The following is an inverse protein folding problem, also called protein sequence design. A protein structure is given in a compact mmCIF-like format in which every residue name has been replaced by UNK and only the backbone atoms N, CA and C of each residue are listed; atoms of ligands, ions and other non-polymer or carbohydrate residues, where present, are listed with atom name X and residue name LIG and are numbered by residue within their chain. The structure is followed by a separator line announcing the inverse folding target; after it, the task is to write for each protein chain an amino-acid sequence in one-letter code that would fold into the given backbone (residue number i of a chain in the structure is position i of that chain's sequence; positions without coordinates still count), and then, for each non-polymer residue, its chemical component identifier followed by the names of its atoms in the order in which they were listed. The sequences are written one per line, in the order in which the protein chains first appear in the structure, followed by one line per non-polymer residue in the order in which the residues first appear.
data_IF_374350053729
#
_entry.id   IF_374350053729
#
_cell.length_a   1.000
_cell.length_b   1.000
_cell.length_c   1.000
_cell.angle_alpha   90.00
_cell.angle_beta   90.00
_cell.angle_gamma   90.00
#
_symmetry.space_group_name_H-M   'P 1'
#
loop_
_entity.id
_entity.type
_entity.pdbx_description
1 polymer ?
2 non-polymer ?
3 non-polymer ?
4 non-polymer ?
5 water ?
#
# COMPACT_ATOMS: atom_id res chain seq x y z
N UNK A 1 -1.25 0.94 -1.14
CA UNK A 1 -1.60 1.22 -2.55
C UNK A 1 -0.48 1.87 -3.36
N UNK A 2 0.13 2.93 -2.83
CA UNK A 2 1.42 3.37 -3.35
C UNK A 2 2.46 2.25 -3.20
N UNK A 3 2.52 1.65 -2.02
CA UNK A 3 3.43 0.52 -1.81
C UNK A 3 3.07 -0.65 -2.71
N UNK A 4 1.78 -0.89 -2.93
CA UNK A 4 1.39 -2.05 -3.71
C UNK A 4 1.82 -1.88 -5.16
N UNK A 5 1.61 -0.70 -5.72
CA UNK A 5 1.95 -0.47 -7.13
C UNK A 5 3.45 -0.53 -7.33
N UNK A 6 4.19 0.17 -6.47
CA UNK A 6 5.66 0.20 -6.56
C UNK A 6 6.24 -1.20 -6.45
N UNK A 7 5.69 -2.03 -5.56
CA UNK A 7 6.15 -3.40 -5.45
C UNK A 7 5.94 -4.16 -6.75
N UNK A 8 4.79 -3.96 -7.40
CA UNK A 8 4.50 -4.68 -8.63
C UNK A 8 5.38 -4.21 -9.80
N UNK A 9 5.61 -2.89 -9.92
CA UNK A 9 6.32 -2.39 -11.10
C UNK A 9 7.78 -2.06 -10.85
N UNK A 10 8.34 -2.44 -9.68
CA UNK A 10 9.69 -2.00 -9.32
C UNK A 10 10.74 -2.43 -10.35
N UNK A 11 10.57 -3.58 -11.01
CA UNK A 11 11.55 -4.07 -11.97
C UNK A 11 10.96 -4.26 -13.37
N UNK A 12 9.81 -3.68 -13.65
CA UNK A 12 9.11 -3.98 -14.88
C UNK A 12 9.95 -3.63 -16.10
N UNK A 13 9.90 -4.50 -17.10
CA UNK A 13 10.71 -4.35 -18.29
C UNK A 13 10.46 -3.00 -18.96
N UNK A 14 9.26 -2.44 -18.82
CA UNK A 14 9.10 -1.24 -19.63
C UNK A 14 9.62 0.03 -18.98
N UNK A 15 10.20 -0.05 -17.79
CA UNK A 15 10.86 1.12 -17.28
C UNK A 15 12.15 1.41 -18.04
N UNK A 16 12.74 0.39 -18.70
CA UNK A 16 14.05 0.50 -19.35
C UNK A 16 15.04 1.18 -18.42
N UNK A 17 15.03 0.74 -17.15
CA UNK A 17 15.75 1.48 -16.13
C UNK A 17 17.25 1.17 -16.18
N UNK A 18 18.05 2.20 -15.91
CA UNK A 18 19.51 2.11 -15.88
C UNK A 18 20.03 2.43 -14.48
N UNK A 19 21.32 2.23 -14.30
CA UNK A 19 21.95 2.59 -13.04
C UNK A 19 22.74 3.88 -13.20
N UNK A 20 22.61 4.75 -12.21
CA UNK A 20 23.31 6.02 -12.16
C UNK A 20 23.80 6.26 -10.74
N UNK A 21 24.48 7.39 -10.57
CA UNK A 21 25.05 7.73 -9.28
C UNK A 21 24.19 8.81 -8.63
N UNK A 22 23.60 8.49 -7.50
CA UNK A 22 22.68 9.40 -6.82
C UNK A 22 23.18 9.55 -5.40
N UNK A 23 23.53 10.79 -5.02
CA UNK A 23 24.10 11.10 -3.71
C UNK A 23 25.12 10.02 -3.38
N UNK A 24 25.92 9.69 -4.42
CA UNK A 24 27.00 8.77 -4.24
C UNK A 24 26.53 7.37 -3.90
N UNK A 25 25.38 6.94 -4.39
CA UNK A 25 25.15 5.51 -4.46
C UNK A 25 24.58 5.17 -5.82
N UNK A 26 24.82 3.93 -6.24
CA UNK A 26 24.30 3.40 -7.49
C UNK A 26 22.80 3.17 -7.35
N UNK A 27 22.05 3.75 -8.27
CA UNK A 27 20.62 3.84 -8.10
C UNK A 27 19.97 3.68 -9.46
N UNK A 28 18.87 2.94 -9.49
CA UNK A 28 18.12 2.81 -10.73
C UNK A 28 17.33 4.08 -10.99
N UNK A 29 17.19 4.42 -12.27
CA UNK A 29 16.42 5.59 -12.66
C UNK A 29 15.77 5.33 -13.99
N UNK A 30 14.69 6.06 -14.26
CA UNK A 30 13.84 5.84 -15.41
C UNK A 30 13.13 7.14 -15.78
N UNK A 31 12.56 7.15 -16.97
CA UNK A 31 11.77 8.27 -17.46
C UNK A 31 10.30 8.05 -17.15
N UNK A 32 9.59 9.15 -16.95
CA UNK A 32 8.21 9.07 -16.50
C UNK A 32 7.36 8.31 -17.52
N UNK A 33 7.50 8.66 -18.81
CA UNK A 33 6.70 8.02 -19.85
C UNK A 33 6.89 6.50 -19.86
N UNK A 34 8.07 6.01 -19.49
CA UNK A 34 8.23 4.56 -19.48
C UNK A 34 7.57 3.95 -18.27
N UNK A 35 7.42 4.71 -17.18
CA UNK A 35 6.57 4.24 -16.11
C UNK A 35 5.12 4.16 -16.56
N UNK A 36 4.68 5.15 -17.34
CA UNK A 36 3.31 5.09 -17.85
C UNK A 36 3.12 3.85 -18.70
N UNK A 37 4.15 3.46 -19.46
CA UNK A 37 4.01 2.24 -20.28
C UNK A 37 3.93 1.01 -19.41
N UNK A 38 4.52 1.05 -18.23
CA UNK A 38 4.35 -0.07 -17.33
C UNK A 38 2.96 -0.08 -16.73
N UNK A 39 2.35 1.09 -16.56
CA UNK A 39 0.96 1.08 -16.14
C UNK A 39 0.05 0.48 -17.20
N UNK A 40 0.43 0.55 -18.47
CA UNK A 40 -0.38 -0.04 -19.53
C UNK A 40 0.06 -1.45 -19.86
N UNK A 41 1.01 -2.00 -19.11
CA UNK A 41 1.48 -3.35 -19.39
C UNK A 41 0.41 -4.36 -19.00
N UNK A 42 0.64 -5.61 -19.36
CA UNK A 42 -0.46 -6.52 -19.17
C UNK A 42 -0.50 -7.02 -17.73
N UNK A 43 0.65 -6.99 -17.06
CA UNK A 43 0.74 -7.23 -15.62
C UNK A 43 -0.16 -6.28 -14.84
N UNK A 44 -0.02 -4.98 -15.10
CA UNK A 44 -0.87 -4.03 -14.38
C UNK A 44 -2.34 -4.24 -14.74
N UNK A 45 -2.65 -4.44 -16.02
CA UNK A 45 -4.04 -4.65 -16.42
C UNK A 45 -4.67 -5.85 -15.70
N UNK A 46 -3.95 -6.97 -15.58
CA UNK A 46 -4.54 -8.12 -14.89
C UNK A 46 -4.67 -7.90 -13.39
N UNK A 47 -3.77 -7.11 -12.76
CA UNK A 47 -3.91 -6.91 -11.33
C UNK A 47 -5.01 -5.90 -11.02
N UNK A 48 -5.21 -4.90 -11.89
CA UNK A 48 -6.31 -3.99 -11.65
C UNK A 48 -7.63 -4.56 -12.09
N UNK A 49 -7.61 -5.55 -12.99
CA UNK A 49 -8.85 -6.23 -13.36
C UNK A 49 -9.39 -7.02 -12.18
N UNK A 50 -8.52 -7.57 -11.37
CA UNK A 50 -8.96 -8.37 -10.24
C UNK A 50 -9.09 -7.60 -8.91
N UNK A 51 -8.21 -6.64 -8.62
CA UNK A 51 -8.29 -5.84 -7.39
C UNK A 51 -8.29 -4.36 -7.74
N UNK A 52 -9.32 -3.89 -8.43
CA UNK A 52 -9.44 -2.45 -8.67
C UNK A 52 -9.49 -1.64 -7.38
N UNK A 53 -9.67 -2.28 -6.22
CA UNK A 53 -9.68 -1.57 -4.96
C UNK A 53 -8.27 -1.20 -4.51
N UNK A 54 -7.24 -1.93 -4.96
CA UNK A 54 -5.85 -1.69 -4.63
C UNK A 54 -5.12 -1.04 -5.81
N UNK A 55 -5.18 -1.68 -6.98
CA UNK A 55 -4.54 -1.15 -8.18
C UNK A 55 -5.54 -0.36 -9.01
N UNK A 56 -5.49 0.97 -9.03
CA UNK A 56 -6.54 1.72 -9.75
C UNK A 56 -6.52 1.37 -11.23
N UNK A 57 -7.70 1.34 -11.84
CA UNK A 57 -7.78 0.97 -13.24
C UNK A 57 -7.49 2.18 -14.11
N UNK A 58 -6.88 1.92 -15.27
CA UNK A 58 -6.54 2.98 -16.21
C UNK A 58 -7.65 3.05 -17.22
N UNK A 59 -8.41 4.14 -17.31
CA UNK A 59 -9.49 4.22 -18.30
C UNK A 59 -8.92 4.22 -19.71
N UNK A 60 -9.81 4.02 -20.69
CA UNK A 60 -9.31 4.02 -22.07
C UNK A 60 -9.37 5.39 -22.72
N UNK A 61 -10.30 6.26 -22.31
CA UNK A 61 -10.32 7.61 -22.85
C UNK A 61 -8.97 8.27 -22.61
N UNK A 62 -8.38 8.80 -23.68
CA UNK A 62 -6.97 9.16 -23.64
C UNK A 62 -6.66 10.20 -22.57
N UNK A 63 -7.58 11.12 -22.29
CA UNK A 63 -7.24 12.18 -21.35
C UNK A 63 -7.51 11.74 -19.91
N UNK A 64 -8.47 10.84 -19.68
CA UNK A 64 -8.59 10.29 -18.33
C UNK A 64 -7.45 9.34 -18.03
N UNK A 65 -6.94 8.66 -19.06
CA UNK A 65 -5.72 7.87 -18.94
C UNK A 65 -4.56 8.74 -18.45
N UNK A 66 -4.27 9.83 -19.16
CA UNK A 66 -3.17 10.68 -18.76
C UNK A 66 -3.33 11.14 -17.32
N UNK A 67 -4.55 11.50 -16.92
CA UNK A 67 -4.73 12.06 -15.59
C UNK A 67 -4.63 10.98 -14.53
N UNK A 68 -5.13 9.79 -14.85
CA UNK A 68 -5.09 8.73 -13.87
C UNK A 68 -3.67 8.20 -13.76
N UNK A 69 -2.91 8.33 -14.85
CA UNK A 69 -1.53 7.88 -14.81
C UNK A 69 -0.69 8.80 -13.95
N UNK A 70 -0.90 10.12 -14.04
CA UNK A 70 -0.13 11.02 -13.19
C UNK A 70 -0.63 10.98 -11.74
N UNK A 71 -1.94 10.86 -11.54
CA UNK A 71 -2.45 10.69 -10.18
C UNK A 71 -1.74 9.54 -9.47
N UNK A 72 -1.61 8.41 -10.15
CA UNK A 72 -0.95 7.25 -9.56
C UNK A 72 0.51 7.57 -9.25
N UNK A 73 1.23 8.13 -10.22
CA UNK A 73 2.64 8.42 -10.01
C UNK A 73 2.86 9.50 -8.94
N UNK A 74 1.99 10.50 -8.89
CA UNK A 74 2.07 11.47 -7.78
C UNK A 74 1.90 10.75 -6.45
N UNK A 75 1.10 9.69 -6.40
CA UNK A 75 1.02 8.94 -5.16
C UNK A 75 2.37 8.34 -4.79
N UNK A 76 3.16 7.96 -5.80
CA UNK A 76 4.47 7.39 -5.48
C UNK A 76 5.44 8.45 -5.02
N UNK A 77 5.40 9.63 -5.65
CA UNK A 77 6.23 10.75 -5.22
C UNK A 77 5.92 11.14 -3.79
N UNK A 78 4.63 11.27 -3.47
CA UNK A 78 4.25 11.68 -2.12
C UNK A 78 4.66 10.64 -1.09
N UNK A 79 4.54 9.36 -1.43
CA UNK A 79 5.05 8.33 -0.52
C UNK A 79 6.57 8.27 -0.51
N UNK A 80 7.25 9.08 -1.32
CA UNK A 80 8.70 9.09 -1.36
C UNK A 80 9.27 7.75 -1.82
N UNK A 82 9.78 7.32 -5.22
CA UNK A 82 10.60 7.79 -6.33
C UNK A 82 10.92 9.25 -6.01
N UNK A 83 12.05 9.70 -6.56
CA UNK A 83 12.56 11.05 -6.32
C UNK A 83 12.82 11.63 -7.70
N UNK A 84 12.32 12.82 -8.02
CA UNK A 84 12.63 13.44 -9.32
C UNK A 84 14.10 13.86 -9.37
N UNK A 85 14.79 13.53 -10.46
CA UNK A 85 16.20 13.86 -10.57
C UNK A 85 16.56 14.50 -11.89
N UNK A 86 17.69 15.19 -11.88
CA UNK A 86 18.41 15.65 -13.06
C UNK A 86 19.53 14.68 -13.39
N UNK A 87 19.64 14.32 -14.67
CA UNK A 87 20.72 13.49 -15.15
C UNK A 87 21.75 14.45 -15.76
N UNK A 88 22.92 14.52 -15.15
CA UNK A 88 23.92 15.49 -15.55
C UNK A 88 24.73 14.97 -16.74
N UNK A 89 25.02 15.86 -17.67
CA UNK A 89 26.03 15.54 -18.66
C UNK A 89 27.41 15.62 -18.04
N UNK A 90 28.37 14.92 -18.65
CA UNK A 90 29.70 14.83 -18.06
C UNK A 90 30.31 16.22 -17.87
N UNK A 91 30.14 17.11 -18.84
CA UNK A 91 30.77 18.42 -18.73
C UNK A 91 30.16 19.21 -17.58
N UNK A 92 28.95 18.87 -17.16
CA UNK A 92 28.25 19.57 -16.08
C UNK A 92 28.67 19.12 -14.69
N UNK A 93 29.46 18.05 -14.51
CA UNK A 93 29.69 17.57 -13.15
C UNK A 93 30.62 18.47 -12.35
N UNK A 94 31.44 19.28 -13.02
CA UNK A 94 32.35 20.19 -12.33
C UNK A 94 31.61 21.41 -11.82
N UNK A 95 30.54 21.82 -12.52
CA UNK A 95 29.73 22.91 -11.98
C UNK A 95 29.09 22.54 -10.67
N UNK A 96 28.78 21.26 -10.47
CA UNK A 96 28.10 20.77 -9.28
C UNK A 96 29.04 20.15 -8.28
N UNK A 97 30.35 20.33 -8.44
CA UNK A 97 31.28 19.75 -7.49
C UNK A 97 31.36 18.24 -7.54
N UNK A 98 31.16 17.65 -8.71
CA UNK A 98 31.27 16.22 -8.87
C UNK A 98 32.33 15.93 -9.94
N UNK A 99 32.83 14.70 -9.92
CA UNK A 99 33.74 14.28 -10.97
C UNK A 99 33.11 13.14 -11.78
N UNK A 100 33.21 13.17 -13.11
CA UNK A 100 32.50 12.17 -13.92
C UNK A 100 33.05 10.77 -13.73
N UNK A 101 32.15 9.80 -13.86
CA UNK A 101 32.48 8.38 -13.84
C UNK A 101 32.42 7.88 -15.28
N UNK A 102 33.30 6.94 -15.62
CA UNK A 102 33.24 6.35 -16.96
C UNK A 102 31.95 5.54 -17.14
N UNK A 103 31.46 4.91 -16.08
CA UNK A 103 30.45 3.88 -16.22
C UNK A 103 29.04 4.32 -15.84
N UNK A 104 28.87 5.48 -15.21
CA UNK A 104 27.55 5.88 -14.73
C UNK A 104 27.32 7.38 -14.86
N UNK A 105 26.13 7.80 -15.24
CA UNK A 105 25.79 9.22 -15.17
C UNK A 105 25.49 9.63 -13.73
N UNK A 106 25.74 10.92 -13.44
CA UNK A 106 25.45 11.49 -12.13
C UNK A 106 24.02 12.05 -12.13
N UNK A 107 23.29 11.79 -11.04
CA UNK A 107 21.94 12.27 -10.88
C UNK A 107 21.87 13.12 -9.64
N UNK A 108 21.12 14.22 -9.71
CA UNK A 108 20.92 15.10 -8.55
C UNK A 108 19.43 15.42 -8.41
N UNK A 109 19.01 15.71 -7.18
CA UNK A 109 17.60 16.00 -6.93
C UNK A 109 17.18 17.19 -7.78
N UNK A 110 15.98 17.09 -8.33
CA UNK A 110 15.43 18.08 -9.24
C UNK A 110 14.51 19.04 -8.50
N UNK A 111 14.40 20.26 -9.02
CA UNK A 111 13.58 21.26 -8.35
C UNK A 111 12.11 20.88 -8.36
N UNK A 112 11.56 20.61 -9.53
CA UNK A 112 10.15 20.36 -9.51
C UNK A 112 9.85 19.10 -10.32
N UNK A 113 8.71 18.48 -10.02
CA UNK A 113 8.28 17.21 -10.61
C UNK A 113 7.02 17.51 -11.44
N UNK A 114 7.22 18.09 -12.62
CA UNK A 114 6.07 18.45 -13.44
C UNK A 114 5.62 17.32 -14.37
N UNK A 115 6.18 16.12 -14.20
CA UNK A 115 5.67 14.88 -14.80
C UNK A 115 5.60 14.98 -16.31
N UNK A 116 6.65 15.50 -16.91
CA UNK A 116 6.73 15.45 -18.37
C UNK A 116 7.39 14.14 -18.80
N UNK A 117 7.31 13.88 -20.10
CA UNK A 117 7.48 12.51 -20.58
C UNK A 117 8.87 11.98 -20.25
N UNK A 118 9.89 12.78 -20.50
CA UNK A 118 11.26 12.31 -20.33
C UNK A 118 11.91 12.80 -19.04
N UNK A 119 11.12 13.26 -18.08
CA UNK A 119 11.66 13.55 -16.76
C UNK A 119 12.15 12.27 -16.10
N UNK A 120 13.32 12.38 -15.46
CA UNK A 120 13.94 11.23 -14.82
C UNK A 120 13.54 11.13 -13.36
N UNK A 121 13.52 9.90 -12.86
CA UNK A 121 13.21 9.62 -11.47
C UNK A 121 14.12 8.49 -11.02
N UNK A 122 14.55 8.53 -9.77
CA UNK A 122 15.24 7.39 -9.19
C UNK A 122 14.26 6.64 -8.30
N UNK A 123 14.44 5.33 -8.23
CA UNK A 123 13.74 4.57 -7.22
C UNK A 123 14.31 4.90 -5.85
N UNK A 124 13.42 5.01 -4.88
CA UNK A 124 13.80 5.15 -3.50
C UNK A 124 13.11 4.10 -2.66
N UNK A 125 12.97 2.89 -3.19
CA UNK A 125 12.16 1.86 -2.55
C UNK A 125 12.66 0.49 -2.99
N UNK A 126 12.88 -0.39 -2.02
CA UNK A 126 13.30 -1.77 -2.31
C UNK A 126 12.45 -2.74 -1.54
N UNK A 127 11.61 -3.52 -2.21
CA UNK A 127 10.71 -4.48 -1.55
C UNK A 127 11.43 -5.71 -1.03
N UNK B 1 -0.84 2.00 1.05
CA UNK B 1 -0.83 2.14 2.51
C UNK B 1 -1.81 1.17 3.20
N UNK B 2 -3.02 0.97 2.67
CA UNK B 2 -3.82 -0.17 3.11
C UNK B 2 -3.00 -1.45 3.04
N UNK B 3 -2.31 -1.64 1.92
CA UNK B 3 -1.39 -2.76 1.78
C UNK B 3 -0.33 -2.72 2.85
N UNK B 4 0.18 -1.51 3.14
CA UNK B 4 1.31 -1.35 4.03
C UNK B 4 0.93 -1.66 5.47
N UNK B 5 -0.20 -1.13 5.93
CA UNK B 5 -0.62 -1.34 7.31
C UNK B 5 -1.00 -2.80 7.54
N UNK B 6 -1.77 -3.38 6.62
CA UNK B 6 -2.19 -4.77 6.78
C UNK B 6 -0.99 -5.70 6.89
N UNK B 7 0.03 -5.46 6.08
CA UNK B 7 1.26 -6.24 6.16
C UNK B 7 1.91 -6.09 7.53
N UNK B 8 1.93 -4.86 8.04
CA UNK B 8 2.60 -4.61 9.31
C UNK B 8 1.88 -5.32 10.45
N UNK B 9 0.55 -5.21 10.49
CA UNK B 9 -0.21 -5.66 11.64
C UNK B 9 -0.91 -7.00 11.44
N UNK B 10 -0.62 -7.71 10.34
CA UNK B 10 -1.39 -8.93 10.05
C UNK B 10 -1.32 -9.93 11.19
N UNK B 11 -0.19 -9.98 11.91
CA UNK B 11 0.02 -10.94 12.98
C UNK B 11 0.32 -10.29 14.33
N UNK B 12 -0.01 -9.02 14.49
CA UNK B 12 0.40 -8.34 15.72
C UNK B 12 -0.27 -8.99 16.92
N UNK B 13 0.52 -9.15 17.99
CA UNK B 13 0.04 -9.81 19.19
C UNK B 13 -1.18 -9.13 19.78
N UNK B 14 -1.36 -7.83 19.54
CA UNK B 14 -2.46 -7.18 20.24
C UNK B 14 -3.82 -7.46 19.61
N UNK B 15 -3.85 -8.14 18.47
CA UNK B 15 -5.14 -8.50 17.88
C UNK B 15 -5.84 -9.57 18.70
N UNK B 16 -5.09 -10.37 19.45
CA UNK B 16 -5.64 -11.51 20.17
C UNK B 16 -6.58 -12.29 19.25
N UNK B 17 -6.10 -12.55 18.03
CA UNK B 17 -6.93 -13.15 17.01
C UNK B 17 -7.03 -14.65 17.20
N UNK B 18 -8.23 -15.18 16.96
CA UNK B 18 -8.51 -16.59 17.10
C UNK B 18 -8.88 -17.16 15.74
N UNK B 19 -9.05 -18.47 15.71
CA UNK B 19 -9.47 -19.14 14.49
C UNK B 19 -10.96 -19.43 14.52
N UNK B 20 -11.62 -19.19 13.39
CA UNK B 20 -13.04 -19.44 13.23
C UNK B 20 -13.30 -20.05 11.87
N UNK B 21 -14.55 -20.41 11.64
CA UNK B 21 -14.94 -21.02 10.38
C UNK B 21 -15.69 -20.00 9.54
N UNK B 22 -15.12 -19.65 8.39
CA UNK B 22 -15.69 -18.65 7.50
C UNK B 22 -15.85 -19.29 6.14
N UNK B 23 -17.09 -19.42 5.67
CA UNK B 23 -17.41 -20.09 4.40
C UNK B 23 -16.61 -21.39 4.27
N UNK B 24 -16.66 -22.19 5.34
CA UNK B 24 -16.10 -23.53 5.41
C UNK B 24 -14.58 -23.54 5.46
N UNK B 25 -13.95 -22.42 5.67
CA UNK B 25 -12.53 -22.54 5.93
C UNK B 25 -12.12 -21.71 7.12
N UNK B 26 -11.07 -22.21 7.78
CA UNK B 26 -10.56 -21.56 8.98
C UNK B 26 -9.89 -20.25 8.69
N UNK B 27 -10.24 -19.29 9.51
CA UNK B 27 -9.89 -17.93 9.23
C UNK B 27 -9.62 -17.26 10.56
N UNK B 28 -8.59 -16.42 10.57
CA UNK B 28 -8.31 -15.61 11.75
C UNK B 28 -9.34 -14.50 11.83
N UNK B 29 -9.73 -14.16 13.05
CA UNK B 29 -10.68 -13.08 13.23
C UNK B 29 -10.34 -12.37 14.54
N UNK B 30 -10.77 -11.12 14.63
CA UNK B 30 -10.43 -10.26 15.75
C UNK B 30 -11.52 -9.21 15.91
N UNK B 31 -11.52 -8.55 17.07
CA UNK B 31 -12.44 -7.45 17.29
C UNK B 31 -11.78 -6.15 16.91
N UNK B 32 -12.61 -5.19 16.50
CA UNK B 32 -12.07 -3.91 16.04
C UNK B 32 -11.25 -3.23 17.13
N UNK B 33 -11.78 -3.20 18.36
CA UNK B 33 -11.08 -2.53 19.44
C UNK B 33 -9.66 -3.07 19.64
N UNK B 34 -9.42 -4.36 19.35
CA UNK B 34 -8.07 -4.89 19.45
C UNK B 34 -7.21 -4.54 18.25
N UNK B 35 -7.83 -4.31 17.10
CA UNK B 35 -7.07 -3.72 16.01
C UNK B 35 -6.61 -2.33 16.40
N UNK B 36 -7.48 -1.56 17.05
CA UNK B 36 -7.06 -0.26 17.52
C UNK B 36 -5.91 -0.40 18.54
N UNK B 37 -5.93 -1.40 19.45
CA UNK B 37 -4.76 -1.46 20.34
C UNK B 37 -3.52 -1.77 19.49
N UNK B 38 -3.71 -2.41 18.34
CA UNK B 38 -2.53 -2.68 17.50
C UNK B 38 -2.00 -1.42 16.83
N UNK B 39 -2.88 -0.48 16.51
CA UNK B 39 -2.39 0.79 15.99
C UNK B 39 -1.61 1.57 17.05
N UNK B 40 -1.86 1.31 18.32
CA UNK B 40 -1.17 2.00 19.39
C UNK B 40 0.09 1.26 19.82
N UNK B 41 0.47 0.21 19.11
CA UNK B 41 1.67 -0.50 19.43
C UNK B 41 2.88 0.34 19.05
N UNK B 42 4.06 -0.12 19.48
CA UNK B 42 5.26 0.63 19.16
C UNK B 42 5.76 0.27 17.76
N UNK B 43 5.37 -0.90 17.24
CA UNK B 43 5.63 -1.18 15.83
C UNK B 43 5.00 -0.10 14.97
N UNK B 44 3.71 0.16 15.16
CA UNK B 44 3.06 1.19 14.37
C UNK B 44 3.62 2.57 14.70
N UNK B 45 3.81 2.88 15.98
CA UNK B 45 4.35 4.19 16.36
C UNK B 45 5.69 4.45 15.69
N UNK B 46 6.57 3.44 15.67
CA UNK B 46 7.88 3.65 15.06
C UNK B 46 7.81 3.80 13.55
N UNK B 47 6.88 3.12 12.87
CA UNK B 47 6.90 3.31 11.42
C UNK B 47 6.11 4.53 10.99
N UNK B 48 5.12 4.96 11.77
CA UNK B 48 4.46 6.22 11.44
C UNK B 48 5.29 7.41 11.85
N UNK B 49 6.21 7.23 12.81
CA UNK B 49 7.14 8.29 13.16
C UNK B 49 8.18 8.52 12.08
N UNK B 50 8.65 7.43 11.41
CA UNK B 50 9.76 7.54 10.44
C UNK B 50 9.30 7.72 9.00
N UNK B 51 8.20 7.09 8.63
CA UNK B 51 7.61 7.24 7.31
C UNK B 51 6.22 7.76 7.58
N UNK B 52 6.12 8.99 7.99
CA UNK B 52 4.80 9.57 8.09
C UNK B 52 4.10 9.44 6.72
N UNK B 53 4.76 9.62 5.57
CA UNK B 53 4.01 9.65 4.33
C UNK B 53 3.17 8.37 4.04
N UNK B 54 3.49 7.22 4.60
CA UNK B 54 2.78 5.98 4.31
C UNK B 54 1.84 5.57 5.44
N UNK B 55 2.36 5.50 6.69
CA UNK B 55 1.59 5.08 7.86
C UNK B 55 1.04 6.30 8.57
N UNK B 56 -0.26 6.60 8.51
CA UNK B 56 -0.76 7.84 9.13
C UNK B 56 -0.50 7.86 10.62
N UNK B 57 -0.17 9.05 11.14
CA UNK B 57 0.11 9.17 12.56
C UNK B 57 -1.21 9.39 13.27
N UNK B 58 -1.30 8.86 14.49
CA UNK B 58 -2.53 8.91 15.29
C UNK B 58 -2.36 9.99 16.34
N UNK B 59 -3.23 11.00 16.39
CA UNK B 59 -3.10 12.07 17.39
C UNK B 59 -3.23 11.53 18.81
N UNK B 60 -2.92 12.41 19.77
CA UNK B 60 -3.04 12.05 21.19
C UNK B 60 -4.40 12.40 21.78
N UNK B 61 -5.03 13.46 21.30
CA UNK B 61 -6.37 13.76 21.77
C UNK B 61 -7.29 12.61 21.44
N UNK B 62 -7.96 12.06 22.47
CA UNK B 62 -8.76 10.84 22.31
C UNK B 62 -9.68 10.85 21.12
N UNK B 63 -10.43 11.92 20.94
CA UNK B 63 -11.53 11.80 20.02
C UNK B 63 -10.99 11.91 18.62
N UNK B 64 -9.87 12.60 18.44
CA UNK B 64 -9.19 12.56 17.15
C UNK B 64 -8.48 11.23 16.94
N UNK B 65 -8.01 10.60 18.02
CA UNK B 65 -7.48 9.23 17.97
C UNK B 65 -8.53 8.27 17.44
N UNK B 66 -9.71 8.25 18.08
CA UNK B 66 -10.77 7.36 17.62
C UNK B 66 -11.09 7.64 16.17
N UNK B 67 -11.08 8.90 15.77
CA UNK B 67 -11.49 9.24 14.42
C UNK B 67 -10.45 8.81 13.42
N UNK B 68 -9.18 8.95 13.77
CA UNK B 68 -8.15 8.59 12.82
C UNK B 68 -7.92 7.08 12.74
N UNK B 69 -8.18 6.36 13.84
CA UNK B 69 -8.07 4.91 13.79
C UNK B 69 -9.18 4.29 12.94
N UNK B 70 -10.38 4.88 12.95
CA UNK B 70 -11.42 4.37 12.06
C UNK B 70 -11.05 4.59 10.60
N UNK B 71 -10.63 5.81 10.30
CA UNK B 71 -10.22 6.19 8.94
C UNK B 71 -9.13 5.26 8.43
N UNK B 72 -8.16 4.91 9.27
CA UNK B 72 -7.14 3.97 8.85
C UNK B 72 -7.78 2.62 8.57
N UNK B 73 -8.60 2.14 9.50
CA UNK B 73 -9.22 0.81 9.36
C UNK B 73 -10.17 0.75 8.18
N UNK B 74 -10.94 1.83 7.96
CA UNK B 74 -11.84 1.85 6.81
C UNK B 74 -11.06 1.66 5.52
N UNK B 75 -9.81 2.12 5.47
CA UNK B 75 -9.01 1.90 4.27
C UNK B 75 -8.79 0.41 4.01
N UNK B 76 -8.70 -0.39 5.08
CA UNK B 76 -8.53 -1.85 4.94
C UNK B 76 -9.82 -2.51 4.50
N UNK B 77 -10.97 -2.05 5.01
CA UNK B 77 -12.26 -2.55 4.56
C UNK B 77 -12.44 -2.28 3.07
N UNK B 78 -12.14 -1.04 2.64
CA UNK B 78 -12.29 -0.69 1.23
C UNK B 78 -11.37 -1.53 0.35
N UNK B 79 -10.15 -1.79 0.82
CA UNK B 79 -9.23 -2.65 0.08
C UNK B 79 -9.62 -4.12 0.14
N UNK B 80 -10.68 -4.46 0.89
CA UNK B 80 -11.12 -5.83 1.06
C UNK B 80 -10.06 -6.72 1.73
N UNK B 82 -10.01 -7.00 5.03
CA UNK B 82 -10.80 -7.53 6.13
C UNK B 82 -12.24 -7.48 5.69
N UNK B 83 -13.04 -8.37 6.27
CA UNK B 83 -14.47 -8.47 5.98
C UNK B 83 -15.20 -8.42 7.31
N UNK B 84 -16.23 -7.59 7.46
CA UNK B 84 -17.02 -7.63 8.70
C UNK B 84 -17.80 -8.94 8.81
N UNK B 85 -17.74 -9.57 9.97
CA UNK B 85 -18.42 -10.83 10.17
C UNK B 85 -19.22 -10.79 11.47
N UNK B 86 -20.22 -11.66 11.54
CA UNK B 86 -20.97 -11.93 12.75
C UNK B 86 -20.52 -13.28 13.29
N UNK B 87 -20.30 -13.35 14.59
CA UNK B 87 -19.83 -14.59 15.20
C UNK B 87 -21.04 -15.29 15.81
N UNK B 88 -21.36 -16.46 15.28
CA UNK B 88 -22.59 -17.14 15.65
C UNK B 88 -22.38 -17.95 16.91
N UNK B 89 -23.40 -17.94 17.78
CA UNK B 89 -23.48 -18.93 18.84
C UNK B 89 -23.92 -20.27 18.21
N UNK B 90 -23.59 -21.37 18.90
CA UNK B 90 -23.88 -22.71 18.36
C UNK B 90 -25.34 -22.85 17.97
N UNK B 91 -26.17 -22.30 18.79
CA UNK B 91 -27.61 -22.42 18.78
C UNK B 91 -28.22 -21.72 17.59
N UNK B 92 -27.47 -20.76 17.03
CA UNK B 92 -27.76 -20.03 15.82
C UNK B 92 -27.27 -20.74 14.55
N UNK B 93 -26.49 -21.82 14.66
CA UNK B 93 -25.91 -22.37 13.45
C UNK B 93 -26.93 -23.09 12.60
N UNK B 94 -28.01 -23.61 13.19
CA UNK B 94 -28.96 -24.36 12.39
C UNK B 94 -29.94 -23.44 11.69
N UNK B 95 -30.24 -22.28 12.27
CA UNK B 95 -31.00 -21.27 11.55
C UNK B 95 -30.28 -20.83 10.29
N UNK B 96 -28.96 -20.94 10.25
CA UNK B 96 -28.15 -20.49 9.13
C UNK B 96 -27.68 -21.63 8.25
N UNK B 97 -28.29 -22.81 8.39
CA UNK B 97 -27.90 -23.95 7.58
C UNK B 97 -26.51 -24.45 7.88
N UNK B 98 -26.07 -24.32 9.13
CA UNK B 98 -24.75 -24.78 9.57
C UNK B 98 -24.89 -25.73 10.74
N UNK B 99 -23.86 -26.54 10.97
CA UNK B 99 -23.89 -27.34 12.19
C UNK B 99 -22.69 -26.97 13.07
N UNK B 100 -22.84 -26.93 14.40
CA UNK B 100 -21.76 -26.42 15.26
C UNK B 100 -20.50 -27.27 15.27
N UNK B 101 -19.38 -26.60 15.44
CA UNK B 101 -18.07 -27.22 15.59
C UNK B 101 -17.66 -27.22 17.05
N UNK B 102 -16.97 -28.28 17.48
CA UNK B 102 -16.46 -28.32 18.84
C UNK B 102 -15.39 -27.27 19.06
N UNK B 103 -14.54 -27.05 18.06
CA UNK B 103 -13.29 -26.32 18.24
C UNK B 103 -13.27 -24.91 17.66
N UNK B 104 -14.28 -24.52 16.88
CA UNK B 104 -14.27 -23.25 16.21
C UNK B 104 -15.67 -22.67 16.17
N UNK B 105 -15.81 -21.37 16.41
CA UNK B 105 -17.08 -20.69 16.14
C UNK B 105 -17.24 -20.46 14.65
N UNK B 106 -18.50 -20.33 14.25
CA UNK B 106 -18.85 -20.01 12.88
C UNK B 106 -18.98 -18.51 12.70
N UNK B 107 -18.44 -18.02 11.59
CA UNK B 107 -18.53 -16.60 11.23
C UNK B 107 -19.26 -16.49 9.90
N UNK B 108 -20.13 -15.48 9.78
CA UNK B 108 -20.82 -15.21 8.52
C UNK B 108 -20.71 -13.72 8.23
N UNK B 109 -20.74 -13.38 6.94
CA UNK B 109 -20.60 -11.98 6.57
C UNK B 109 -21.75 -11.18 7.18
N UNK B 110 -21.44 -10.03 7.74
CA UNK B 110 -22.45 -9.20 8.39
C UNK B 110 -22.83 -8.03 7.48
N UNK B 111 -24.13 -7.76 7.39
CA UNK B 111 -24.67 -6.69 6.57
C UNK B 111 -24.79 -5.36 7.33
N UNK B 112 -23.87 -5.06 8.24
CA UNK B 112 -24.00 -3.87 9.08
C UNK B 112 -22.72 -3.06 9.10
N UNK B 113 -21.65 -3.65 9.65
CA UNK B 113 -20.34 -3.02 9.83
C UNK B 113 -20.35 -1.53 10.15
N UNK B 114 -20.80 -1.14 11.35
CA UNK B 114 -20.77 0.25 11.77
C UNK B 114 -19.66 0.54 12.79
N UNK B 115 -18.72 -0.40 12.95
CA UNK B 115 -17.45 -0.18 13.65
C UNK B 115 -17.59 0.13 15.14
N UNK B 116 -18.43 -0.64 15.83
CA UNK B 116 -18.27 -0.50 17.28
C UNK B 116 -17.21 -1.49 17.78
N UNK B 117 -16.89 -1.39 19.07
CA UNK B 117 -15.62 -1.89 19.57
C UNK B 117 -15.47 -3.40 19.38
N UNK B 118 -16.50 -4.17 19.72
CA UNK B 118 -16.39 -5.63 19.71
C UNK B 118 -16.98 -6.24 18.43
N UNK B 119 -17.15 -5.43 17.38
CA UNK B 119 -17.48 -5.98 16.07
C UNK B 119 -16.33 -6.82 15.55
N UNK B 120 -16.66 -7.98 14.99
CA UNK B 120 -15.65 -8.92 14.54
C UNK B 120 -15.32 -8.74 13.06
N UNK B 121 -14.07 -9.08 12.71
CA UNK B 121 -13.58 -9.01 11.35
C UNK B 121 -12.69 -10.20 11.08
N UNK B 122 -12.76 -10.74 9.87
CA UNK B 122 -11.81 -11.77 9.45
C UNK B 122 -10.80 -11.12 8.53
N UNK B 123 -9.57 -11.60 8.61
CA UNK B 123 -8.57 -11.24 7.63
C UNK B 123 -8.93 -11.86 6.29
N UNK B 124 -8.72 -11.10 5.23
CA UNK B 124 -8.85 -11.53 3.84
C UNK B 124 -7.56 -11.27 3.08
N UNK B 125 -6.41 -11.47 3.74
CA UNK B 125 -5.15 -11.02 3.17
C UNK B 125 -4.01 -11.84 3.74
N UNK B 126 -3.15 -12.35 2.87
CA UNK B 126 -1.98 -13.13 3.27
C UNK B 126 -0.73 -12.56 2.60
N UNK B 127 0.16 -11.92 3.36
CA UNK B 127 1.38 -11.37 2.74
C UNK B 127 2.44 -12.44 2.46
#
# INVERSE_FOLDING_TARGET
SATAIATLLRNHKELKQRQGLFQAKQTDFFRYKRFVRALHSEEYANKSARQPEIYPTIPSNKIEDQLKSREIFIQLIKAQXVIPVKKLHSQECKEHGLKPSKDFPHLIVSNKAQLEADEYFVWNYNPR
SATAIATLLRNHKELKQRQGLFQAKQTDFFRYKRFVRALHSEEYANKSARQPEIYPTIPSNKIEDQLKSREIFIQLIKAQXVIPVKKLHSQECKEHGLKPSKDFPHLIVSNKAQLEADEYFVWNYNPR
#
